data_IF_097747650939
#
_entry.id   IF_097747650939
#
_cell.length_a   1.000
_cell.length_b   1.000
_cell.length_c   1.000
_cell.angle_alpha   90.00
_cell.angle_beta   90.00
_cell.angle_gamma   90.00
#
_symmetry.space_group_name_H-M   'P 1'
#
loop_
_entity.id
_entity.type
_entity.pdbx_description
1 polymer ?
#
# COMPACT_ATOMS: atom_id res chain seq x y z
N UNK A 1 -11.42 26.13 -16.13
CA UNK A 1 -10.81 26.15 -16.53
C UNK A 1 -9.44 25.61 -15.79
N UNK A 2 -9.19 23.87 -15.57
CA UNK A 2 -8.99 23.44 -14.68
C UNK A 2 -7.59 23.03 -14.73
N UNK A 3 -6.41 24.04 -14.88
CA UNK A 3 -5.67 23.66 -14.80
C UNK A 3 -4.77 23.54 -13.21
N UNK A 4 -4.45 21.83 -13.17
CA UNK A 4 -4.23 21.59 -12.03
C UNK A 4 -2.33 21.00 -12.45
N UNK A 5 -1.72 21.98 -12.21
CA UNK A 5 -0.17 22.03 -11.88
C UNK A 5 -0.30 21.37 -10.65
N UNK A 6 0.92 20.43 -10.07
CA UNK A 6 1.33 19.26 -9.21
C UNK A 6 1.76 20.17 -8.07
N UNK A 7 0.54 20.75 -7.48
CA UNK A 7 0.83 21.25 -6.29
C UNK A 7 1.73 20.91 -5.42
N UNK A 8 2.97 21.26 -4.65
CA UNK A 8 3.78 20.79 -3.37
C UNK A 8 3.90 18.94 -4.21
N UNK A 9 3.80 19.24 -5.59
CA UNK A 9 4.11 17.39 -5.77
C UNK A 9 2.93 16.27 -5.26
N UNK A 10 1.51 17.13 -5.68
CA UNK A 10 0.54 16.14 -5.16
C UNK A 10 -0.25 16.47 -6.69
N UNK A 11 -0.33 15.53 -7.06
CA UNK A 11 -1.46 15.86 -8.54
C UNK A 11 -2.80 15.04 -8.37
N UNK A 12 -3.74 15.99 -8.62
CA UNK A 12 -4.95 15.34 -8.77
C UNK A 12 -5.24 14.81 -10.29
N UNK A 13 -5.48 13.27 -9.86
CA UNK A 13 -6.24 12.19 -10.79
C UNK A 13 -7.13 11.62 -10.57
N UNK A 14 -8.28 11.15 -11.69
CA UNK A 14 -9.10 10.59 -11.76
C UNK A 14 -9.16 9.43 -12.38
N UNK A 15 -10.33 8.03 -12.32
CA UNK A 15 -10.35 6.94 -12.37
C UNK A 15 -11.11 7.54 -14.23
N UNK A 16 -9.40 6.69 -14.97
CA UNK A 16 -9.94 6.99 -16.61
C UNK A 16 -11.44 6.14 -17.07
N UNK A 17 -12.22 6.16 -17.72
CA UNK A 17 -13.97 5.63 -18.04
C UNK A 17 -14.00 4.29 -18.35
N UNK A 18 -12.84 3.50 -19.01
CA UNK A 18 -13.03 2.48 -19.04
C UNK A 18 -12.28 1.56 -17.68
N UNK A 19 -11.91 1.75 -16.44
CA UNK A 19 -11.64 1.21 -15.26
C UNK A 19 -13.33 1.00 -14.54
N UNK A 20 -12.79 -0.50 -14.28
CA UNK A 20 -13.77 -1.40 -13.77
C UNK A 20 -14.26 -0.64 -12.54
N UNK A 21 -13.86 -0.28 -11.56
CA UNK A 21 -13.83 0.90 -10.60
C UNK A 21 -13.35 2.16 -10.77
N UNK A 22 -13.99 3.14 -10.30
CA UNK A 22 -14.16 4.46 -9.70
C UNK A 22 -14.27 4.71 -8.17
N UNK A 23 -13.20 5.46 -7.52
CA UNK A 23 -13.27 6.03 -6.26
C UNK A 23 -14.47 6.83 -6.43
N UNK A 24 -15.37 6.65 -5.02
CA UNK A 24 -16.40 7.39 -4.63
C UNK A 24 -16.17 8.76 -3.45
N UNK A 25 -15.49 7.84 -3.04
CA UNK A 25 -14.89 8.82 -1.39
C UNK A 25 -13.73 9.24 -1.49
N UNK A 26 -13.38 10.20 -1.19
CA UNK A 26 -11.65 11.45 -1.38
C UNK A 26 -10.99 10.42 -0.30
N UNK A 27 -11.26 9.57 0.45
CA UNK A 27 -10.40 9.06 1.27
C UNK A 27 -10.09 8.01 0.89
N UNK A 28 -10.48 6.71 -0.23
CA UNK A 28 -10.43 5.62 -0.54
C UNK A 28 -9.00 5.64 -1.12
N UNK A 29 -8.51 4.48 -0.70
CA UNK A 29 -7.43 4.12 -0.97
C UNK A 29 -6.84 3.16 -2.37
N UNK A 30 -6.19 3.73 -3.39
CA UNK A 30 -6.20 2.87 -4.65
C UNK A 30 -4.75 2.53 -5.27
N UNK A 31 -4.79 1.35 -5.97
CA UNK A 31 -3.79 0.82 -6.78
C UNK A 31 -4.47 1.35 -7.85
N UNK A 32 -3.37 1.37 -8.72
CA UNK A 32 -3.23 1.83 -10.77
C UNK A 32 -2.21 1.30 -10.91
N UNK A 33 -2.03 0.85 -12.59
CA UNK A 33 -1.62 0.30 -12.98
C UNK A 33 -0.72 1.32 -13.78
N UNK A 34 -1.45 1.98 -14.39
CA UNK A 34 -0.54 3.36 -15.43
C UNK A 34 -1.59 4.53 -14.84
N UNK A 35 -0.65 5.52 -14.92
CA UNK A 35 -1.29 7.19 -14.40
C UNK A 35 -0.62 7.51 -16.33
N UNK A 36 -1.82 8.39 -16.97
CA UNK A 36 -1.98 8.51 -18.35
C UNK A 36 -1.88 10.66 -18.18
N UNK A 37 -1.16 10.99 -18.45
CA UNK A 37 -1.58 12.26 -18.75
C UNK A 37 -1.93 13.13 -20.05
N UNK A 38 -3.37 13.85 -20.06
CA UNK A 38 -3.39 14.06 -21.56
C UNK A 38 -3.63 15.87 -20.78
N UNK A 39 -3.51 16.68 -21.88
CA UNK A 39 -2.97 18.22 -21.48
C UNK A 39 -3.02 18.33 -20.16
N UNK A 40 -4.02 18.92 -19.31
CA UNK A 40 -3.48 19.35 -17.84
C UNK A 40 -4.34 18.20 -17.16
N UNK A 41 -4.45 17.33 -17.56
CA UNK A 41 -5.34 16.01 -16.86
C UNK A 41 -4.71 14.80 -16.58
N UNK A 42 -5.14 14.15 -15.15
CA UNK A 42 -4.43 13.27 -14.83
C UNK A 42 -5.13 11.74 -15.03
N UNK A 43 -5.26 10.69 -15.15
CA UNK A 43 -6.42 9.84 -15.61
C UNK A 43 -5.35 8.74 -15.34
N UNK A 44 -5.78 7.72 -14.17
CA UNK A 44 -5.59 6.58 -13.04
C UNK A 44 -6.49 5.30 -14.29
N UNK A 45 -5.58 4.31 -14.60
CA UNK A 45 -5.90 3.26 -15.36
C UNK A 45 -5.80 1.91 -14.64
N UNK A 46 -6.73 0.81 -14.79
CA UNK A 46 -6.85 -0.13 -13.98
C UNK A 46 -6.87 -0.20 -12.71
N UNK A 47 -7.28 0.85 -12.48
CA UNK A 47 -7.76 0.98 -10.96
C UNK A 47 -8.62 0.01 -9.61
N UNK A 48 -7.61 -0.69 -8.53
CA UNK A 48 -8.32 -1.69 -7.81
C UNK A 48 -8.57 -0.68 -6.64
N UNK A 49 -9.70 -1.16 -6.20
CA UNK A 49 -9.25 -0.53 -4.43
C UNK A 49 -8.29 -1.65 -3.75
N UNK A 50 -7.49 -0.89 -2.47
CA UNK A 50 -7.01 -1.51 -1.82
C UNK A 50 -7.85 -0.84 -0.55
N UNK A 51 -7.50 -2.17 0.53
CA UNK A 51 -7.46 -2.27 2.22
C UNK A 51 -6.57 -1.32 2.96
N UNK A 52 -6.64 -0.94 3.95
CA UNK A 52 -5.10 -0.55 4.65
C UNK A 52 -4.21 -1.88 5.11
N UNK A 53 -5.11 -3.31 5.53
CA UNK A 53 -4.10 -4.45 5.66
C UNK A 53 -3.27 -4.53 4.71
N UNK A 54 -3.69 -4.94 3.34
CA UNK A 54 -2.55 -4.99 2.54
C UNK A 54 -1.54 -3.90 1.90
N UNK A 55 -1.79 -2.76 2.28
CA UNK A 55 -0.71 -1.39 2.31
C UNK A 55 0.27 -1.69 3.06
N UNK A 56 -0.28 -1.53 4.22
CA UNK A 56 0.27 -2.34 5.89
C UNK A 56 1.36 -3.01 5.58
N UNK A 57 0.95 -4.38 5.24
CA UNK A 57 1.95 -5.52 4.75
C UNK A 57 2.91 -5.30 3.79
N UNK A 58 2.28 -5.11 2.19
CA UNK A 58 3.19 -4.68 1.27
C UNK A 58 3.69 -3.82 0.59
N UNK A 59 2.90 -2.49 1.27
CA UNK A 59 3.44 -1.13 0.45
C UNK A 59 4.41 -0.99 1.47
N UNK A 60 5.44 0.07 0.78
CA UNK A 60 6.45 0.75 1.19
C UNK A 60 7.63 0.08 1.95
N UNK A 61 9.00 0.76 2.19
CA UNK A 61 10.04 0.13 2.33
C UNK A 61 10.28 0.17 4.13
N UNK A 62 10.51 -0.91 5.09
CA UNK A 62 11.10 -0.32 6.32
C UNK A 62 10.13 -1.09 7.17
N UNK A 63 10.28 -0.53 8.42
CA UNK A 63 8.97 -0.77 9.85
C UNK A 63 8.53 0.21 9.54
N UNK A 64 7.02 -0.12 9.91
CA UNK A 64 5.76 0.69 10.60
C UNK A 64 6.17 1.61 11.52
N UNK A 65 5.44 3.16 11.18
CA UNK A 65 5.88 4.14 11.95
C UNK A 65 4.44 3.93 13.02
N UNK A 66 4.76 3.14 14.48
CA UNK A 66 3.70 3.20 15.15
C UNK A 66 3.58 4.68 16.23
N UNK A 67 2.17 5.11 16.40
CA UNK A 67 2.75 6.59 17.18
C UNK A 67 0.90 6.82 17.56
N UNK A 68 0.85 6.37 19.13
CA UNK A 68 -0.38 7.06 19.30
C UNK A 68 -1.33 6.87 18.60
N UNK A 69 -1.39 5.07 18.69
CA UNK A 69 -3.11 4.69 18.06
C UNK A 69 -2.92 4.94 16.49
N UNK A 70 -1.96 5.25 15.97
CA UNK A 70 -1.76 5.13 14.62
C UNK A 70 -0.53 4.63 14.18
N UNK A 71 -0.75 3.55 12.92
CA UNK A 71 -0.13 3.39 12.06
C UNK A 71 0.61 3.87 11.02
N UNK A 72 1.42 4.46 10.33
CA UNK A 72 1.99 4.59 9.35
C UNK A 72 3.56 4.00 8.13
N UNK A 73 3.11 4.41 6.69
CA UNK A 73 4.11 3.50 6.12
C UNK A 73 4.67 5.13 5.22
N UNK A 74 5.70 5.01 4.41
CA UNK A 74 6.22 6.18 3.60
C UNK A 74 6.61 6.98 4.40
N UNK A 75 6.93 7.12 5.84
CA UNK A 75 7.83 8.63 6.25
C UNK A 75 6.52 8.83 7.03
N UNK A 76 5.13 8.92 7.10
CA UNK A 76 3.86 8.92 7.32
C UNK A 76 3.38 9.53 6.27
N UNK A 77 3.26 9.39 5.53
CA UNK A 77 2.31 9.91 4.04
C UNK A 77 1.41 9.27 4.13
N UNK A 78 1.54 7.66 4.71
CA UNK A 78 0.23 6.72 4.61
C UNK A 78 -0.43 6.59 6.02
N UNK A 79 -1.29 6.94 6.60
CA UNK A 79 -1.61 6.49 7.81
C UNK A 79 -3.18 6.06 8.01
N UNK A 80 -3.05 4.86 9.34
CA UNK A 80 -3.96 4.51 9.52
C UNK A 80 -4.36 4.34 10.96
N UNK A 81 -5.30 4.24 11.46
CA UNK A 81 -6.05 4.04 12.59
C UNK A 81 -5.82 2.65 13.34
N UNK A 82 -4.91 1.93 14.02
CA UNK A 82 -5.12 0.78 14.97
C UNK A 82 -4.68 0.83 15.97
N UNK A 83 -5.31 -0.06 17.19
CA UNK A 83 -4.63 -0.14 18.73
C UNK A 83 -3.61 -0.48 18.30
N UNK A 84 -2.67 -0.46 19.25
CA UNK A 84 -1.18 -1.03 19.81
C UNK A 84 -0.96 -2.09 19.20
N UNK A 85 -1.66 -3.13 20.06
CA UNK A 85 -1.90 -4.64 19.44
C UNK A 85 -1.73 -4.94 18.05
N UNK A 86 -2.78 -4.46 17.61
CA UNK A 86 -3.04 -4.55 15.97
C UNK A 86 -1.52 -4.14 15.36
N UNK A 87 -1.16 -2.96 15.61
CA UNK A 87 -0.40 -2.59 14.88
C UNK A 87 1.10 -3.38 15.57
N UNK A 88 1.29 -4.04 16.30
CA UNK A 88 2.50 -4.60 16.64
C UNK A 88 2.39 -6.48 15.72
N UNK A 89 1.42 -6.43 15.64
CA UNK A 89 1.29 -8.19 15.13
C UNK A 89 1.42 -7.80 13.64
N UNK A 90 0.82 -6.64 13.08
CA UNK A 90 0.91 -6.30 11.57
C UNK A 90 2.37 -5.61 11.35
N UNK A 91 2.76 -5.32 12.17
CA UNK A 91 4.87 -5.10 12.20
C UNK A 91 5.71 -6.54 12.25
N UNK A 92 4.71 -7.29 12.99
CA UNK A 92 5.37 -8.55 13.30
C UNK A 92 5.60 -9.67 12.19
N UNK A 93 4.00 -9.80 11.45
CA UNK A 93 4.10 -10.43 10.01
C UNK A 93 4.61 -9.30 9.17
N UNK A 94 5.16 -8.70 8.87
CA UNK A 94 5.65 -7.55 7.96
C UNK A 94 6.86 -7.52 7.93
N UNK A 95 7.67 -7.71 8.96
CA UNK A 95 9.20 -8.40 9.26
C UNK A 95 9.63 -10.04 8.93
N UNK A 96 8.43 -10.89 9.08
CA UNK A 96 8.83 -12.16 8.71
C UNK A 96 8.53 -12.21 7.37
N UNK A 97 7.26 -11.35 6.77
CA UNK A 97 6.87 -12.34 5.01
C UNK A 97 8.14 -11.31 4.72
N UNK A 98 9.23 -10.12 4.81
CA UNK A 98 10.35 -9.56 4.21
C UNK A 98 11.84 -10.34 4.30
N UNK A 99 11.68 -11.31 5.38
CA UNK A 99 12.54 -12.21 5.94
C UNK A 99 12.52 -13.44 5.13
N UNK A 100 11.15 -14.19 4.89
CA UNK A 100 10.77 -15.15 4.27
C UNK A 100 11.24 -14.60 2.58
N UNK A 101 10.53 -13.53 2.09
CA UNK A 101 11.51 -12.78 1.00
C UNK A 101 12.58 -12.95 0.55
N UNK A 102 13.59 -12.09 1.33
CA UNK A 102 14.25 -12.47 1.48
C UNK A 102 15.73 -13.82 1.35
N UNK A 103 15.10 -14.73 1.96
CA UNK A 103 15.00 -15.64 1.87
C UNK A 103 15.31 -16.36 0.77
N UNK A 104 13.80 -16.54 0.16
CA UNK A 104 13.75 -16.80 -1.31
C UNK A 104 14.21 -16.17 -1.96
N UNK A 105 14.84 -14.96 -2.08
CA UNK A 105 15.52 -14.28 -3.33
C UNK A 105 16.95 -14.45 -3.21
N UNK A 106 17.85 -15.02 -1.30
CA UNK A 106 18.60 -15.57 -1.92
C UNK A 106 19.04 -17.33 -2.40
N UNK A 107 17.50 -18.20 -2.54
CA UNK A 107 18.01 -19.47 -2.60
C UNK A 107 16.20 -19.86 -3.01
N UNK A 108 16.31 -19.02 -4.47
CA UNK A 108 14.91 -19.63 -5.02
C UNK A 108 14.13 -20.90 -5.25
N UNK A 109 15.41 -22.00 -4.83
CA UNK A 109 14.83 -23.54 -5.28
C UNK A 109 14.15 -23.64 -3.36
N UNK A 110 14.52 -22.81 -2.79
CA UNK A 110 13.55 -23.10 -1.25
C UNK A 110 12.63 -22.33 -1.01
N UNK A 111 11.03 -22.72 -1.49
CA UNK A 111 10.14 -22.15 -1.20
C UNK A 111 9.83 -22.80 0.83
N UNK A 112 9.63 -21.66 1.08
CA UNK A 112 9.26 -21.77 2.46
C UNK A 112 8.47 -22.41 3.00
N UNK A 113 8.39 -24.02 4.06
CA UNK A 113 7.09 -24.95 4.21
C UNK A 113 6.12 -24.31 4.97
N UNK A 114 5.09 -25.14 4.68
CA UNK A 114 3.96 -24.60 6.07
C UNK A 114 4.43 -24.14 7.31
N UNK A 115 5.44 -25.26 7.76
CA UNK A 115 5.53 -24.55 9.37
C UNK A 115 6.23 -23.57 9.25
N UNK A 116 7.45 -23.09 8.27
CA UNK A 116 7.52 -21.69 8.39
C UNK A 116 6.14 -20.68 7.82
N UNK A 117 5.45 -20.80 7.54
CA UNK A 117 4.42 -19.58 7.52
C UNK A 117 3.45 -20.17 8.43
N UNK A 118 3.50 -20.88 9.16
CA UNK A 118 2.38 -21.35 10.84
C UNK A 118 2.51 -19.75 11.77
N UNK A 119 3.26 -19.26 11.60
CA UNK A 119 3.93 -17.84 12.37
C UNK A 119 2.41 -17.11 12.27
N UNK A 120 2.04 -16.87 10.42
CA UNK A 120 1.14 -15.95 10.05
C UNK A 120 -0.07 -16.39 10.95
N UNK A 121 -0.93 -17.49 11.18
CA UNK A 121 -1.52 -17.68 11.86
C UNK A 121 -2.30 -17.61 13.23
N UNK A 122 -1.08 -17.11 13.88
CA UNK A 122 -1.03 -16.70 15.99
C UNK A 122 -1.21 -15.49 15.92
#
# INVERSE_FOLDING_TARGET
SDFYEAQNGKVEARAHGSSAFMPEQPNEWVIFQELGQMESTYRLKLVSPIGALPMLLLGGEGRLLIQGGQVSLLDGWVKFQADEGTASQVQRVRASLQSAFQNFCANPDHIPNAQTMAFLDQ
#
